data_IF_796000724688
#
_entry.id   IF_796000724688
#
_cell.length_a   1.000
_cell.length_b   1.000
_cell.length_c   1.000
_cell.angle_alpha   90.00
_cell.angle_beta   90.00
_cell.angle_gamma   90.00
#
_symmetry.space_group_name_H-M   'P 1'
#
loop_
_entity.id
_entity.type
_entity.pdbx_description
1 polymer ?
#
# COMPACT_ATOMS: atom_id res chain seq x y z
N UNK A 1 7.54 -72.61 -8.43
CA UNK A 1 6.77 -71.61 -9.55
C UNK A 1 5.66 -70.58 -8.54
N UNK A 2 5.14 -71.16 -7.69
CA UNK A 2 3.81 -70.14 -6.89
C UNK A 2 5.30 -69.10 -6.16
N UNK A 3 6.02 -69.81 -5.30
CA UNK A 3 7.00 -68.30 -4.21
C UNK A 3 6.94 -67.45 -4.83
N UNK A 4 8.10 -67.39 -6.31
CA UNK A 4 8.41 -66.58 -7.65
C UNK A 4 7.56 -65.24 -7.74
N UNK A 5 5.79 -65.72 -7.47
CA UNK A 5 4.89 -64.93 -7.77
C UNK A 5 4.49 -63.93 -6.92
N UNK A 6 4.39 -64.70 -5.77
CA UNK A 6 4.01 -63.87 -4.89
C UNK A 6 5.16 -62.90 -4.41
N UNK A 7 5.96 -62.91 -4.40
CA UNK A 7 7.37 -62.17 -3.92
C UNK A 7 6.86 -60.98 -5.33
N UNK A 8 7.29 -61.12 -6.01
CA UNK A 8 6.67 -59.70 -7.50
C UNK A 8 5.52 -59.53 -7.18
N UNK A 9 4.41 -59.66 -6.80
CA UNK A 9 3.15 -59.22 -6.35
C UNK A 9 3.39 -58.07 -5.31
N UNK A 10 3.51 -58.41 -4.33
CA UNK A 10 4.31 -57.89 -2.77
C UNK A 10 5.15 -56.47 -2.97
N UNK A 11 6.62 -56.41 -4.27
CA UNK A 11 7.42 -55.75 -4.36
C UNK A 11 6.44 -54.79 -5.25
N UNK A 12 5.43 -55.23 -6.40
CA UNK A 12 5.14 -54.38 -7.25
C UNK A 12 3.84 -53.88 -6.27
N UNK A 13 2.83 -54.20 -5.42
CA UNK A 13 2.56 -53.53 -4.33
C UNK A 13 2.94 -52.33 -3.16
N UNK A 14 4.03 -52.88 -3.16
CA UNK A 14 5.20 -51.38 -2.17
C UNK A 14 5.47 -50.71 -3.18
N UNK A 15 5.88 -50.69 -4.50
CA UNK A 15 6.05 -49.49 -5.25
C UNK A 15 5.05 -48.95 -5.80
N UNK A 16 3.87 -49.24 -5.77
CA UNK A 16 2.54 -48.62 -6.10
C UNK A 16 2.08 -48.22 -5.14
N UNK A 17 2.72 -48.33 -3.60
CA UNK A 17 2.37 -47.56 -1.97
C UNK A 17 2.66 -46.58 -2.32
N UNK A 18 4.00 -46.41 -2.82
CA UNK A 18 4.81 -45.19 -2.76
C UNK A 18 4.43 -43.96 -4.09
N UNK A 19 3.81 -44.57 -5.01
CA UNK A 19 3.19 -43.67 -5.95
C UNK A 19 2.32 -42.66 -5.55
N UNK A 20 1.59 -43.37 -5.11
CA UNK A 20 -0.02 -42.81 -4.22
C UNK A 20 0.35 -41.65 -3.25
N UNK A 21 1.88 -41.38 -2.63
CA UNK A 21 2.01 -40.79 -1.04
C UNK A 21 1.88 -39.55 -1.44
N UNK A 22 1.95 -39.29 -3.27
CA UNK A 22 2.80 -37.51 -3.90
C UNK A 22 1.60 -37.00 -4.25
N UNK A 23 0.12 -37.22 -3.71
CA UNK A 23 -0.89 -36.59 -4.20
C UNK A 23 -1.38 -35.57 -2.93
N UNK A 24 -1.71 -34.43 -3.21
CA UNK A 24 -1.62 -33.44 -2.94
C UNK A 24 -1.03 -32.83 -1.19
N UNK A 25 -0.21 -32.23 -1.54
CA UNK A 25 0.40 -31.09 -0.61
C UNK A 25 -0.85 -30.33 -0.70
N UNK A 26 -1.47 -30.01 0.35
CA UNK A 26 -2.64 -28.79 0.37
C UNK A 26 -1.69 -27.64 0.32
N UNK A 27 -2.21 -26.90 -0.54
CA UNK A 27 -1.60 -25.64 -1.35
C UNK A 27 -1.64 -24.66 -0.06
N UNK A 28 -2.51 -24.67 1.28
CA UNK A 28 -2.57 -24.08 2.28
C UNK A 28 -1.24 -23.42 2.94
N UNK A 29 -0.46 -24.30 3.31
CA UNK A 29 0.93 -24.48 4.01
C UNK A 29 2.11 -23.53 3.22
N UNK A 30 1.77 -22.79 1.86
CA UNK A 30 2.48 -21.97 1.61
C UNK A 30 2.34 -19.92 2.23
N UNK A 31 1.09 -19.72 1.89
CA UNK A 31 -0.05 -18.32 1.95
C UNK A 31 0.51 -18.46 3.06
N UNK A 32 0.54 -18.93 4.39
CA UNK A 32 0.44 -18.42 5.90
C UNK A 32 1.97 -17.85 6.36
N UNK A 33 2.87 -18.62 6.34
CA UNK A 33 4.10 -18.25 5.83
C UNK A 33 4.78 -17.08 5.29
N UNK A 34 4.12 -16.29 4.08
CA UNK A 34 4.04 -15.69 3.82
C UNK A 34 3.83 -14.10 4.21
N UNK A 35 2.43 -14.67 5.20
CA UNK A 35 1.70 -13.46 5.71
C UNK A 35 2.38 -13.30 6.90
N UNK A 36 2.88 -13.99 7.32
CA UNK A 36 3.59 -14.14 8.87
C UNK A 36 4.57 -12.90 9.05
N UNK A 37 5.39 -12.51 7.68
CA UNK A 37 6.97 -11.41 7.90
C UNK A 37 6.09 -10.43 7.01
N UNK A 38 5.06 -10.41 6.41
CA UNK A 38 4.48 -9.16 5.37
C UNK A 38 4.31 -7.38 6.08
N UNK A 39 4.66 -6.94 5.19
CA UNK A 39 4.14 -5.18 5.77
C UNK A 39 2.88 -5.23 6.76
N UNK A 40 1.55 -5.64 6.18
CA UNK A 40 0.29 -6.26 6.53
C UNK A 40 0.38 -6.45 7.53
N UNK A 41 0.70 -7.74 8.05
CA UNK A 41 1.05 -8.25 9.17
C UNK A 41 1.72 -7.46 10.32
N UNK A 42 2.80 -6.76 9.89
CA UNK A 42 3.16 -6.06 10.80
C UNK A 42 2.47 -4.58 10.97
N UNK A 43 1.17 -4.21 10.35
CA UNK A 43 0.33 -3.30 10.23
C UNK A 43 -0.69 -3.68 11.33
N UNK A 44 -0.94 -4.54 11.30
CA UNK A 44 -1.79 -5.81 12.09
C UNK A 44 -2.28 -5.73 13.88
N UNK A 45 -0.87 -5.81 13.49
CA UNK A 45 -0.10 -6.67 15.23
C UNK A 45 0.63 -4.83 15.72
N UNK A 46 0.95 -3.77 15.20
CA UNK A 46 1.06 -2.77 16.02
C UNK A 46 -0.62 -2.17 15.85
N UNK A 47 -1.48 -2.11 15.45
CA UNK A 47 -2.42 -0.83 15.09
C UNK A 47 -2.26 -0.23 14.15
N UNK A 48 -1.44 0.01 13.25
CA UNK A 48 -1.15 1.39 13.05
C UNK A 48 -1.17 1.17 11.47
N UNK A 49 -1.34 1.73 10.55
CA UNK A 49 -1.43 2.21 9.25
C UNK A 49 -0.85 3.40 9.05
N UNK A 50 0.66 3.62 9.00
CA UNK A 50 1.47 4.50 8.45
C UNK A 50 1.69 5.26 7.23
N UNK A 51 1.17 6.66 7.00
CA UNK A 51 0.87 6.75 5.73
C UNK A 51 1.99 8.05 5.35
N UNK A 52 2.85 7.98 4.19
CA UNK A 52 3.34 9.04 4.00
C UNK A 52 2.84 9.85 2.98
N UNK A 53 3.21 11.22 2.69
CA UNK A 53 2.48 12.26 2.42
C UNK A 53 3.30 13.62 2.68
N UNK A 54 3.38 14.43 1.31
CA UNK A 54 3.94 15.62 1.52
C UNK A 54 2.91 16.47 1.75
N UNK A 55 3.12 17.58 2.97
CA UNK A 55 1.40 18.46 3.23
C UNK A 55 1.27 19.37 2.30
N UNK A 56 0.56 19.58 1.77
CA UNK A 56 0.38 21.45 0.78
C UNK A 56 0.18 21.04 -0.72
N UNK A 57 -0.11 20.00 -1.17
CA UNK A 57 -0.66 19.29 -2.76
C UNK A 57 -2.46 19.45 -2.35
N UNK A 58 -2.46 20.54 -2.98
CA UNK A 58 -3.95 20.70 -2.56
C UNK A 58 -4.54 20.22 -3.94
N UNK A 59 -5.81 19.97 -3.96
CA UNK A 59 -6.96 19.31 -3.13
C UNK A 59 -6.57 17.86 -2.42
N UNK A 60 -5.19 17.42 -2.73
CA UNK A 60 -4.95 15.71 -1.99
C UNK A 60 -4.88 15.78 -0.62
N UNK A 61 -4.16 16.69 -0.49
CA UNK A 61 -3.45 16.55 1.09
C UNK A 61 -2.92 18.02 1.56
N UNK A 62 -4.19 18.43 2.31
CA UNK A 62 -3.94 19.96 2.65
C UNK A 62 -4.11 20.23 4.62
N UNK A 63 -3.51 21.15 4.86
CA UNK A 63 -3.95 21.45 6.23
C UNK A 63 -5.65 22.15 6.43
N UNK A 64 -6.13 21.37 7.50
CA UNK A 64 -7.65 22.15 7.61
C UNK A 64 -7.43 23.54 8.59
N UNK A 65 -7.28 24.46 7.91
CA UNK A 65 -7.48 26.02 8.36
C UNK A 65 -8.97 26.34 9.20
N UNK A 66 -9.58 25.38 9.01
CA UNK A 66 -10.73 25.39 10.10
C UNK A 66 -11.08 24.72 11.26
N UNK A 67 -9.93 24.24 11.71
CA UNK A 67 -10.19 22.89 12.94
C UNK A 67 -9.30 24.26 13.72
N UNK A 68 -9.12 25.34 13.78
CA UNK A 68 -9.27 26.04 14.98
C UNK A 68 -10.80 27.14 15.19
N UNK A 69 -11.39 25.99 14.72
CA UNK A 69 -12.97 26.88 15.32
C UNK A 69 -13.93 25.55 15.32
N UNK A 70 -14.32 25.43 16.52
CA UNK A 70 -15.02 24.74 16.90
C UNK A 70 -15.46 23.31 16.46
N UNK A 71 -14.54 22.26 15.87
CA UNK A 71 -14.65 21.06 15.62
C UNK A 71 -14.68 20.60 16.72
N UNK A 72 -15.70 19.51 17.23
CA UNK A 72 -15.31 18.82 18.91
C UNK A 72 -15.62 17.58 18.08
N UNK A 73 -14.73 16.93 17.03
CA UNK A 73 -14.38 15.40 16.52
C UNK A 73 -13.85 15.70 15.53
N UNK A 74 -12.61 15.42 15.24
CA UNK A 74 -11.84 15.49 14.57
C UNK A 74 -12.08 14.16 13.46
N UNK A 75 -12.86 14.66 12.47
CA UNK A 75 -13.16 13.71 11.72
C UNK A 75 -12.23 13.34 10.46
N UNK A 76 -10.77 14.06 10.51
CA UNK A 76 -10.01 14.19 9.74
C UNK A 76 -8.61 13.68 10.46
N UNK A 77 -8.11 12.98 9.80
CA UNK A 77 -6.37 12.50 10.40
C UNK A 77 -5.91 13.72 10.93
N UNK A 78 -4.66 13.44 12.17
CA UNK A 78 -4.10 14.14 13.04
C UNK A 78 -2.35 14.25 12.58
N UNK A 79 -1.50 15.19 12.58
CA UNK A 79 -0.17 15.28 12.33
C UNK A 79 0.18 16.09 13.10
N UNK A 80 1.33 15.17 14.33
CA UNK A 80 2.49 16.56 14.49
C UNK A 80 2.99 17.28 14.17
N UNK A 81 3.27 18.41 14.05
CA UNK A 81 4.41 19.06 13.57
C UNK A 81 4.59 20.83 14.32
N UNK A 82 6.21 20.75 14.95
CA UNK A 82 6.53 21.53 16.00
C UNK A 82 5.90 21.59 16.93
N UNK A 83 5.64 20.78 17.60
CA UNK A 83 4.89 20.88 18.83
C UNK A 83 3.25 20.89 19.04
N UNK A 84 3.01 20.79 17.95
CA UNK A 84 1.48 21.42 17.53
C UNK A 84 0.90 20.26 16.48
N UNK A 85 -0.80 19.91 17.30
CA UNK A 85 -1.02 18.98 16.38
C UNK A 85 -2.24 19.76 15.33
N UNK A 86 -1.86 19.18 14.01
CA UNK A 86 -2.63 19.66 12.73
C UNK A 86 -3.67 18.88 12.27
N UNK A 87 -4.97 18.97 12.05
CA UNK A 87 -5.65 18.55 11.55
C UNK A 87 -5.67 18.61 9.60
N UNK A 88 -5.60 17.49 9.15
CA UNK A 88 -5.34 17.19 8.36
C UNK A 88 -6.69 16.99 6.75
N UNK A 89 -6.71 17.64 6.04
CA UNK A 89 -8.14 17.28 5.03
C UNK A 89 -7.83 16.93 3.34
N UNK A 90 -8.35 16.65 2.78
CA UNK A 90 -8.02 16.13 1.23
C UNK A 90 -8.26 14.53 1.17
N UNK A 91 -8.70 14.28 -0.91
CA UNK A 91 -9.03 13.14 -1.17
C UNK A 91 -7.79 12.04 -0.40
N UNK A 92 -6.45 12.57 -0.88
CA UNK A 92 -5.51 11.46 -0.05
C UNK A 92 -5.24 11.10 1.55
N UNK A 93 -5.84 11.87 2.47
CA UNK A 93 -6.62 11.88 3.35
C UNK A 93 -7.61 10.91 3.51
N UNK A 94 -8.38 11.07 3.17
CA UNK A 94 -10.01 10.15 2.93
C UNK A 94 -9.60 8.93 2.80
N UNK A 95 -9.03 8.97 1.58
CA UNK A 95 -8.22 7.17 1.50
C UNK A 95 -7.68 6.62 2.25
N UNK A 96 -6.42 7.20 2.96
CA UNK A 96 -6.39 6.65 3.97
C UNK A 96 -6.93 6.29 5.40
N UNK A 97 -7.74 7.53 5.65
CA UNK A 97 -8.94 6.93 6.82
C UNK A 97 -9.44 6.13 6.59
N UNK A 98 -10.40 5.90 5.26
CA UNK A 98 -10.89 4.53 4.70
C UNK A 98 -10.41 3.19 4.95
N UNK A 99 -9.05 3.46 4.34
CA UNK A 99 -8.30 2.37 4.17
C UNK A 99 -7.93 1.62 5.36
N UNK A 100 -7.41 2.64 6.51
CA UNK A 100 -7.18 1.65 7.86
C UNK A 100 -8.94 1.38 8.65
N UNK A 101 -9.59 2.04 8.12
CA UNK A 101 -10.74 1.72 8.85
C UNK A 101 -11.20 0.00 8.31
N UNK A 102 -11.16 0.04 7.14
CA UNK A 102 -11.25 -1.35 6.51
C UNK A 102 -10.21 -2.51 7.27
N UNK A 103 -8.66 -1.82 7.41
CA UNK A 103 -7.47 -2.86 8.05
C UNK A 103 -8.17 -2.97 9.66
N UNK A 104 -9.05 -2.05 10.21
CA UNK A 104 -9.54 -1.71 11.37
C UNK A 104 -8.24 -1.41 12.71
N UNK A 105 -7.34 -0.64 12.13
CA UNK A 105 -6.10 0.15 12.46
C UNK A 105 -6.50 1.51 12.79
N UNK A 106 -5.31 2.32 13.32
CA UNK A 106 -5.31 3.66 13.51
C UNK A 106 -4.34 4.48 12.51
N UNK A 107 -5.28 5.37 11.33
CA UNK A 107 -4.34 5.92 10.47
C UNK A 107 -3.48 7.21 11.16
N UNK A 108 -2.25 6.97 10.65
CA UNK A 108 -0.76 7.77 11.16
C UNK A 108 0.02 8.45 9.70
N UNK A 109 -0.88 9.72 9.94
CA UNK A 109 0.14 10.27 8.84
C UNK A 109 1.25 10.94 9.10
N UNK A 110 2.55 10.74 8.35
CA UNK A 110 3.58 11.27 8.13
C UNK A 110 4.38 12.12 7.20
N UNK A 111 4.70 13.37 7.43
CA UNK A 111 4.84 14.33 6.81
C UNK A 111 6.35 14.18 6.12
N UNK A 112 6.47 14.03 4.99
CA UNK A 112 7.99 13.96 4.73
C UNK A 112 8.31 14.80 3.44
N UNK A 113 9.62 15.50 2.92
CA UNK A 113 9.32 16.12 1.65
C UNK A 113 9.70 15.26 0.19
N UNK A 114 8.73 15.08 -0.62
CA UNK A 114 8.42 15.14 -2.07
C UNK A 114 10.04 14.17 -2.37
N UNK A 115 11.24 14.71 -2.57
CA UNK A 115 12.61 14.25 -3.14
C UNK A 115 12.75 13.03 -2.70
N UNK A 116 12.28 13.11 -1.24
CA UNK A 116 13.06 11.68 -0.19
C UNK A 116 11.60 10.85 0.28
N UNK A 117 10.69 10.88 -0.55
CA UNK A 117 9.65 10.60 -0.05
C UNK A 117 9.79 8.60 -0.44
N UNK A 118 10.07 8.02 -2.20
CA UNK A 118 10.41 6.50 -1.73
C UNK A 118 11.55 6.47 -0.97
N UNK A 119 13.03 7.02 -1.12
CA UNK A 119 13.71 6.24 -0.10
C UNK A 119 13.28 6.49 1.46
N UNK A 120 12.13 7.13 1.91
CA UNK A 120 12.03 7.18 3.14
C UNK A 120 11.03 6.15 3.36
N UNK A 121 9.80 5.39 2.12
CA UNK A 121 9.41 4.38 2.01
C UNK A 121 10.20 2.81 2.23
N UNK A 122 11.31 2.93 2.00
CA UNK A 122 12.06 1.98 1.39
C UNK A 122 12.94 1.89 3.18
N UNK A 123 13.24 2.65 3.70
CA UNK A 123 13.53 3.20 4.70
C UNK A 123 12.79 2.57 5.59
N UNK A 124 11.65 1.83 5.56
CA UNK A 124 10.45 1.45 6.32
C UNK A 124 9.95 2.54 7.43
N UNK A 125 9.73 4.38 6.95
CA UNK A 125 9.06 5.43 7.42
C UNK A 125 7.84 5.37 7.64
N UNK A 126 7.48 4.64 6.84
CA UNK A 126 6.14 4.32 6.64
C UNK A 126 5.74 3.60 6.16
N UNK A 127 4.33 3.12 5.52
CA UNK A 127 4.27 1.79 5.02
C UNK A 127 3.33 2.19 3.51
N UNK A 128 2.69 3.24 3.71
CA UNK A 128 2.12 3.45 1.99
C UNK A 128 2.31 4.56 1.61
N UNK A 129 2.63 5.04 0.37
CA UNK A 129 2.57 6.80 0.32
C UNK A 129 1.13 6.86 -0.52
N UNK A 130 0.29 8.08 0.13
CA UNK A 130 -0.87 8.99 -0.51
C UNK A 130 -0.19 10.47 -0.80
N UNK A 131 0.17 10.74 -2.35
CA UNK A 131 0.63 12.45 -2.40
C UNK A 131 0.51 12.13 -3.77
N UNK A 132 -0.25 12.06 -4.13
CA UNK A 132 -0.52 11.97 -5.64
C UNK A 132 0.10 11.18 -6.71
N UNK A 133 1.10 10.38 -6.38
CA UNK A 133 2.07 9.95 -7.22
C UNK A 133 1.71 9.27 -8.50
N UNK A 134 1.75 9.74 -9.54
CA UNK A 134 2.18 9.14 -10.82
C UNK A 134 3.16 8.49 -11.38
N UNK A 135 2.29 7.19 -11.70
CA UNK A 135 3.21 5.56 -11.82
C UNK A 135 3.87 6.48 -13.14
N UNK A 136 5.18 6.14 -12.89
CA UNK A 136 6.26 5.99 -14.25
C UNK A 136 7.16 4.94 -14.15
N UNK A 137 7.59 4.29 -15.35
CA UNK A 137 8.82 3.12 -15.29
C UNK A 137 10.03 3.84 -14.79
N UNK A 138 10.31 4.61 -14.01
CA UNK A 138 11.76 5.04 -13.66
C UNK A 138 11.35 4.96 -12.11
N UNK A 139 10.14 5.11 -11.55
CA UNK A 139 9.24 4.44 -10.07
C UNK A 139 8.98 3.11 -9.87
N UNK A 140 8.26 2.03 -10.97
CA UNK A 140 8.35 1.27 -10.75
C UNK A 140 9.11 0.46 -10.96
N UNK A 141 10.89 0.83 -11.19
CA UNK A 141 12.04 -0.06 -11.02
C UNK A 141 11.79 -0.01 -9.47
N UNK A 142 11.57 1.50 -8.60
CA UNK A 142 11.84 1.52 -6.68
C UNK A 142 11.09 0.81 -6.10
N UNK A 143 9.98 1.37 -6.45
CA UNK A 143 8.21 0.95 -5.18
C UNK A 143 7.25 0.14 -6.28
N UNK A 144 6.66 -0.64 -6.13
CA UNK A 144 5.12 -1.07 -6.18
C UNK A 144 3.98 0.17 -6.09
N UNK A 145 3.07 0.03 -6.99
CA UNK A 145 1.94 0.71 -7.19
C UNK A 145 0.74 -0.06 -6.92
N UNK A 146 -0.15 0.33 -6.03
CA UNK A 146 -1.77 0.02 -6.66
C UNK A 146 -1.72 0.47 -7.60
N UNK A 147 -3.16 -0.38 -8.29
CA UNK A 147 -4.51 0.41 -9.20
C UNK A 147 -4.67 1.54 -9.04
N UNK A 148 -4.07 2.23 -10.15
CA UNK A 148 -4.76 3.56 -9.82
C UNK A 148 -6.03 4.06 -10.03
N UNK A 149 -6.52 5.20 -9.11
CA UNK A 149 -7.55 5.42 -8.84
C UNK A 149 -8.25 6.72 -9.48
N UNK A 150 -7.05 7.33 -10.17
CA UNK A 150 -7.19 8.27 -11.66
C UNK A 150 -6.57 8.59 -12.63
N UNK A 151 -6.96 9.24 -13.29
CA UNK A 151 -5.83 9.61 -14.78
C UNK A 151 -5.50 10.96 -14.73
N UNK A 152 -4.33 11.45 -14.51
CA UNK A 152 -4.20 12.85 -14.59
C UNK A 152 -3.07 13.25 -15.97
N UNK A 153 -2.95 14.62 -16.12
CA UNK A 153 -2.30 15.12 -17.41
C UNK A 153 -1.57 16.15 -16.93
N UNK A 154 -0.43 16.52 -17.39
CA UNK A 154 0.13 17.64 -17.10
C UNK A 154 -0.52 18.82 -18.25
N UNK A 155 -0.39 20.12 -17.95
CA UNK A 155 -1.00 21.09 -18.42
C UNK A 155 -0.33 22.19 -18.33
N UNK A 156 0.22 23.02 -19.69
CA UNK A 156 0.40 24.37 -19.11
C UNK A 156 -0.69 25.30 -18.76
N UNK A 157 -0.38 26.30 -17.64
CA UNK A 157 -1.28 27.57 -17.67
C UNK A 157 -0.27 28.59 -18.16
N UNK A 158 -1.17 29.28 -18.84
CA UNK A 158 -1.03 30.58 -19.35
C UNK A 158 -1.71 32.12 -18.59
N UNK A 159 -0.95 33.14 -19.02
CA UNK A 159 -1.84 34.49 -18.24
C UNK A 159 -2.93 34.15 -19.99
N UNK A 160 -4.05 34.50 -19.13
CA UNK A 160 -5.35 34.86 -20.07
C UNK A 160 -5.37 35.89 -21.93
N UNK A 161 -4.21 36.47 -21.51
CA UNK A 161 -3.63 37.51 -22.74
C UNK A 161 -3.47 36.61 -23.80
N UNK A 162 -2.48 35.31 -23.47
CA UNK A 162 -2.10 34.74 -24.36
C UNK A 162 -2.91 33.82 -24.98
N UNK A 163 -4.36 33.70 -24.48
CA UNK A 163 -5.42 33.14 -25.44
C UNK A 163 -5.60 33.06 -26.77
N UNK A 164 -5.38 31.73 -27.06
CA UNK A 164 -5.45 31.05 -28.96
C UNK A 164 -4.25 30.98 -29.46
N UNK A 165 -3.18 31.94 -28.78
CA UNK A 165 -1.70 31.90 -29.24
C UNK A 165 -0.70 30.69 -28.79
N UNK A 166 -1.05 29.95 -27.84
CA UNK A 166 -0.22 28.85 -28.11
C UNK A 166 -0.73 27.61 -28.10
N UNK A 167 -0.99 26.91 -29.58
CA UNK A 167 -1.25 25.85 -29.78
C UNK A 167 -1.15 24.65 -29.35
N UNK A 168 -0.21 24.52 -28.81
CA UNK A 168 0.68 23.02 -28.49
C UNK A 168 1.93 23.55 -27.53
N UNK A 169 1.94 22.14 -26.51
CA UNK A 169 3.25 22.05 -25.70
C UNK A 169 3.41 20.96 -25.04
#
# INVERSE_FOLDING_TARGET
>A
MFKTICFKIIIVFILCGLWLGQWATPALAVDVEFSKGSTLEGILERGELRIGLEVGYMPFEMIDKRSGLRQKKIRHGGLRRKGRQLSLMGFDIDIGIEMAKALKVKPVFVDTLWPGIIPALNLSRFDIIFGGMSVTEGRKKLVDFANPFMTVGQTVLLNAKHADTVQSY
#
